data_IF_750948144383
#
_entry.id   IF_750948144383
#
_cell.length_a   1.000
_cell.length_b   1.000
_cell.length_c   1.000
_cell.angle_alpha   90.00
_cell.angle_beta   90.00
_cell.angle_gamma   90.00
#
_symmetry.space_group_name_H-M   'P 1'
#
loop_
_entity.id
_entity.type
_entity.pdbx_description
1 polymer ?
#
# COMPACT_ATOMS: atom_id res chain seq x y z
N UNK A 1 7.96 14.91 -0.54
CA UNK A 1 6.74 14.85 0.77
C UNK A 1 7.30 13.63 1.76
N UNK A 2 6.99 13.81 3.14
CA UNK A 2 7.51 12.89 4.34
C UNK A 2 7.60 11.25 3.51
N UNK A 3 6.17 10.94 3.37
CA UNK A 3 5.75 9.88 2.75
C UNK A 3 6.39 8.72 1.28
N UNK A 4 6.99 10.16 0.58
CA UNK A 4 7.16 9.76 -1.00
C UNK A 4 8.70 8.60 -0.29
N UNK A 5 9.67 9.25 0.08
CA UNK A 5 10.73 8.48 0.13
C UNK A 5 10.68 7.22 1.32
N UNK A 6 9.60 6.87 2.04
CA UNK A 6 9.21 5.69 2.64
C UNK A 6 8.92 4.99 1.63
N UNK A 7 7.68 5.20 0.82
CA UNK A 7 7.01 4.28 -0.29
C UNK A 7 8.07 3.65 -1.48
N UNK A 8 9.33 4.48 -1.81
CA UNK A 8 10.24 4.35 -2.51
C UNK A 8 10.91 2.92 -1.89
N UNK A 9 11.74 3.41 -0.65
CA UNK A 9 12.18 2.32 -0.14
C UNK A 9 11.95 1.27 0.79
N UNK A 10 10.25 1.09 0.79
CA UNK A 10 9.66 -0.15 1.48
C UNK A 10 9.76 -1.23 0.60
N UNK A 11 10.07 -2.50 0.82
CA UNK A 11 9.68 -3.96 0.13
C UNK A 11 8.63 -3.69 -0.58
N UNK A 12 7.28 -3.75 0.24
CA UNK A 12 6.07 -3.78 -0.43
C UNK A 12 5.43 -1.76 0.20
N UNK A 13 4.82 -1.04 -0.90
CA UNK A 13 4.57 -0.11 -0.66
C UNK A 13 3.26 0.18 -1.43
N UNK A 14 2.23 1.03 -0.82
CA UNK A 14 0.83 0.83 -0.80
C UNK A 14 0.48 2.40 -1.49
N UNK A 15 0.09 3.16 -2.28
CA UNK A 15 -0.61 3.88 -2.29
C UNK A 15 -2.34 4.09 -2.10
N UNK A 16 -2.72 4.78 -1.26
CA UNK A 16 -4.51 4.57 -0.93
C UNK A 16 -5.38 4.74 -3.14
N UNK A 17 -6.22 4.78 -3.05
CA UNK A 17 -7.07 4.99 -4.34
C UNK A 17 -7.23 6.72 -4.69
N UNK A 18 -7.46 7.51 -3.63
CA UNK A 18 -7.76 8.72 -3.68
C UNK A 18 -6.13 9.25 -3.04
N UNK A 19 -4.72 9.02 -3.41
CA UNK A 19 -4.09 9.26 -3.03
C UNK A 19 -3.43 10.27 -4.18
N UNK A 20 -2.80 11.28 -3.67
CA UNK A 20 -2.01 12.40 -4.90
C UNK A 20 -0.90 12.19 -5.99
N UNK A 21 -1.01 12.45 -7.24
CA UNK A 21 -0.18 11.39 -7.94
C UNK A 21 1.35 11.49 -7.95
N UNK A 22 1.87 12.19 -7.08
CA UNK A 22 3.00 11.90 -6.91
C UNK A 22 3.69 10.85 -5.99
N UNK A 23 2.45 10.21 -4.98
CA UNK A 23 2.44 9.04 -4.40
C UNK A 23 1.98 8.14 -4.76
N UNK A 24 0.86 8.02 -5.66
CA UNK A 24 0.49 6.97 -6.74
C UNK A 24 2.19 6.21 -7.32
N UNK A 25 2.71 7.24 -7.86
CA UNK A 25 4.16 6.80 -8.58
C UNK A 25 5.28 6.70 -7.94
N UNK A 26 5.24 6.75 -6.25
CA UNK A 26 6.15 6.14 -5.74
C UNK A 26 5.84 4.74 -5.14
N UNK A 27 4.50 4.40 -4.56
CA UNK A 27 4.52 3.01 -4.44
C UNK A 27 4.37 2.19 -5.34
N UNK A 28 4.12 1.01 -5.26
CA UNK A 28 4.56 -0.57 -5.83
C UNK A 28 3.27 -0.98 -5.97
N UNK A 29 2.17 -0.70 -5.31
CA UNK A 29 0.82 -1.49 -5.28
C UNK A 29 -0.01 -0.66 -4.45
N UNK A 30 -1.46 -0.78 -5.54
CA UNK A 30 -2.68 -0.50 -4.79
C UNK A 30 -3.59 -0.77 -3.55
N UNK A 31 -3.59 0.26 -3.02
CA UNK A 31 -4.95 0.31 -1.74
C UNK A 31 -6.00 0.37 -1.91
N UNK A 32 -6.79 -0.43 -1.09
CA UNK A 32 -8.63 0.45 -2.12
C UNK A 32 -8.80 1.87 -1.37
N UNK A 33 -9.61 2.43 -1.11
CA UNK A 33 -10.10 3.54 -0.56
C UNK A 33 -9.65 3.78 1.14
N UNK A 34 -9.71 4.74 2.10
CA UNK A 34 -9.99 4.84 3.39
C UNK A 34 -11.23 4.53 3.97
N UNK A 35 -12.36 4.55 2.85
CA UNK A 35 -13.84 4.34 3.46
C UNK A 35 -13.90 2.89 2.87
N UNK A 36 -13.21 2.34 1.98
CA UNK A 36 -13.40 0.68 2.02
C UNK A 36 -12.43 -0.20 2.94
N UNK A 37 -11.52 0.53 3.84
CA UNK A 37 -10.98 -0.18 4.80
C UNK A 37 -9.86 -1.21 4.04
N UNK A 38 -9.42 -0.03 3.08
CA UNK A 38 -8.66 -1.07 2.02
C UNK A 38 -7.04 -0.80 2.59
N UNK A 39 -6.65 -0.70 3.69
CA UNK A 39 -5.38 -0.85 4.84
C UNK A 39 -5.63 -2.04 5.30
N UNK A 40 -6.78 -1.99 6.33
CA UNK A 40 -7.01 -3.84 6.75
C UNK A 40 -6.97 -4.43 5.94
N UNK A 41 -7.70 -4.34 4.77
CA UNK A 41 -7.58 -5.62 4.11
C UNK A 41 -5.77 -6.27 3.74
N UNK A 42 -5.25 -5.68 3.65
CA UNK A 42 -3.94 -5.55 3.47
C UNK A 42 -3.09 -6.22 4.48
N UNK A 43 -3.37 -5.69 5.58
CA UNK A 43 -2.83 -6.10 7.33
C UNK A 43 -3.44 -7.48 7.53
N UNK A 44 -4.75 -8.11 6.75
CA UNK A 44 -5.33 -9.43 6.90
C UNK A 44 -4.53 -10.11 5.95
N UNK A 45 -4.12 -9.52 4.76
CA UNK A 45 -3.37 -10.78 3.91
C UNK A 45 -2.02 -11.00 4.14
N UNK A 46 -1.21 -9.82 4.61
CA UNK A 46 0.05 -10.31 5.83
C UNK A 46 -0.19 -10.90 7.13
N UNK A 47 -1.19 -10.91 7.52
CA UNK A 47 -1.84 -12.17 8.75
C UNK A 47 -2.13 -13.14 8.42
N UNK A 48 -2.91 -13.64 7.10
CA UNK A 48 -2.90 -14.72 6.52
C UNK A 48 -1.97 -15.48 5.44
N UNK A 49 -0.92 -14.65 5.45
CA UNK A 49 0.35 -14.93 4.45
C UNK A 49 -0.20 -15.42 3.08
N UNK A 50 -1.20 -14.66 2.61
CA UNK A 50 -1.82 -14.27 1.33
C UNK A 50 -0.62 -13.30 0.37
N UNK A 51 -0.61 -13.70 -1.23
CA UNK A 51 -0.08 -13.17 -1.86
C UNK A 51 -0.38 -11.45 -1.79
N UNK A 52 0.63 -10.35 -1.98
CA UNK A 52 1.73 -10.90 -2.59
C UNK A 52 2.86 -11.23 -1.34
N UNK A 53 2.39 -11.63 -0.06
CA UNK A 53 3.24 -11.47 1.15
C UNK A 53 3.47 -13.65 1.17
N UNK A 54 3.33 -13.99 0.71
CA UNK A 54 3.17 -15.59 0.79
C UNK A 54 5.35 -15.93 0.28
N UNK A 55 5.81 -16.60 1.50
CA UNK A 55 7.15 -16.93 1.27
C UNK A 55 7.54 -18.17 0.52
#
# INVERSE_FOLDING_TARGET
GNDIEMLRQAGFSFAMANAHEPVIKAAKYRAGSNNEEGVLDIIDRVLKNEAPFTH
#
